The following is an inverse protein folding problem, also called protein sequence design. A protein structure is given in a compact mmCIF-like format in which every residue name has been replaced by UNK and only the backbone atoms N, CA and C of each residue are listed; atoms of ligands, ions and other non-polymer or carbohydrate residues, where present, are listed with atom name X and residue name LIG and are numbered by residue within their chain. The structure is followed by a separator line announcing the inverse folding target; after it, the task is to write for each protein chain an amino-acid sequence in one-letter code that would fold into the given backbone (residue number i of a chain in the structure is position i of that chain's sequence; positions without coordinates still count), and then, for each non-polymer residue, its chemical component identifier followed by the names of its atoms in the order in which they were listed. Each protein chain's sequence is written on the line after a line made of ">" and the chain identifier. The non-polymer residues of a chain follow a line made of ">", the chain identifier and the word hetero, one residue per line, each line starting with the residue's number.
data_IF_672701809186
#
_entry.id   IF_672701809186
#
_cell.length_a   1.000
_cell.length_b   1.000
_cell.length_c   1.000
_cell.angle_alpha   90.00
_cell.angle_beta   90.00
_cell.angle_gamma   90.00
#
_symmetry.space_group_name_H-M   'P 1'
#
loop_
_entity.id
_entity.type
_entity.pdbx_description
1 polymer ?
#
# COMPACT_ATOMS: atom_id res chain seq x y z
N UNK A 1 40.05 11.41 47.93
CA UNK A 1 38.02 11.12 48.17
C UNK A 1 37.47 12.25 47.83
N UNK A 2 37.07 12.14 45.97
CA UNK A 2 35.92 12.91 45.53
C UNK A 2 34.91 12.14 45.00
N UNK A 3 33.77 13.29 45.58
CA UNK A 3 32.36 12.86 45.34
C UNK A 3 32.05 13.04 44.01
N UNK A 4 31.35 11.94 43.70
CA UNK A 4 31.02 11.87 41.99
C UNK A 4 29.31 12.16 42.21
N UNK A 5 28.80 13.41 42.49
CA UNK A 5 27.23 13.69 41.82
C UNK A 5 26.19 13.50 41.34
N UNK A 6 25.54 12.08 41.01
CA UNK A 6 24.98 11.83 39.93
C UNK A 6 23.95 12.78 40.47
N UNK A 7 23.47 13.44 39.13
CA UNK A 7 22.57 14.37 38.61
C UNK A 7 21.37 13.50 37.91
N UNK A 8 20.35 12.95 38.96
CA UNK A 8 19.47 12.09 38.44
C UNK A 8 18.55 13.47 37.79
N UNK A 9 17.84 13.41 36.70
CA UNK A 9 17.25 14.19 35.94
C UNK A 9 15.66 13.52 35.62
N UNK A 10 15.07 14.05 36.65
CA UNK A 10 13.71 13.65 36.37
C UNK A 10 13.05 14.54 35.33
N UNK A 11 12.46 13.66 34.12
CA UNK A 11 11.92 14.40 33.27
C UNK A 11 10.37 14.27 33.76
N UNK A 12 9.35 15.26 33.91
CA UNK A 12 8.53 15.65 34.55
C UNK A 12 7.43 15.70 33.15
N UNK A 13 6.98 14.67 32.76
CA UNK A 13 6.02 14.12 32.13
C UNK A 13 5.04 15.77 32.56
N UNK A 14 4.67 16.78 31.96
CA UNK A 14 3.49 17.48 32.07
C UNK A 14 2.36 17.13 31.89
N UNK A 15 1.71 16.46 32.51
CA UNK A 15 0.56 16.09 32.75
C UNK A 15 -0.70 17.53 32.13
N UNK A 16 -1.18 17.22 31.01
CA UNK A 16 -2.83 18.10 30.40
C UNK A 16 -3.31 17.67 31.62
N UNK A 17 -3.71 19.39 32.23
CA UNK A 17 -4.37 19.13 33.44
C UNK A 17 -6.02 19.12 33.18
N UNK A 18 -6.38 18.86 32.21
CA UNK A 18 -8.11 17.95 32.32
C UNK A 18 -8.29 17.01 31.02
N UNK A 19 -7.72 16.03 30.96
CA UNK A 19 -8.37 15.10 30.70
C UNK A 19 -8.52 13.93 31.97
N UNK A 20 -9.94 13.72 31.86
CA UNK A 20 -10.23 12.53 32.90
C UNK A 20 -9.15 11.41 32.85
N UNK A 21 -8.80 10.38 34.07
CA UNK A 21 -8.12 9.24 33.62
C UNK A 21 -8.75 8.50 33.48
N UNK A 22 -7.92 7.77 32.65
CA UNK A 22 -8.87 6.41 31.76
C UNK A 22 -9.22 5.35 32.68
N UNK A 23 -10.24 4.68 32.31
CA UNK A 23 -10.72 3.59 32.72
C UNK A 23 -10.68 2.26 32.88
N UNK A 24 -10.33 1.26 33.53
CA UNK A 24 -9.63 -0.13 33.10
C UNK A 24 -10.87 -0.49 32.02
N UNK A 25 -10.19 -1.22 31.26
CA UNK A 25 -10.93 -1.76 30.16
C UNK A 25 -11.75 -0.99 29.35
N UNK A 26 -11.45 0.71 29.27
CA UNK A 26 -11.41 1.61 28.43
C UNK A 26 -11.20 1.51 26.93
N UNK A 27 -11.80 1.43 26.02
CA UNK A 27 -11.14 1.37 24.30
C UNK A 27 -10.49 2.99 24.32
N UNK A 28 -9.17 2.51 23.84
CA UNK A 28 -8.45 3.70 23.27
C UNK A 28 -8.98 3.89 21.68
N UNK A 29 -9.53 5.58 21.59
CA UNK A 29 -10.00 5.48 20.23
C UNK A 29 -9.05 5.94 19.54
N UNK A 30 -8.51 5.52 18.15
CA UNK A 30 -7.96 6.53 17.65
C UNK A 30 -8.38 7.25 16.35
N UNK A 31 -7.85 8.57 15.68
CA UNK A 31 -8.21 9.48 14.94
C UNK A 31 -9.07 8.75 13.70
N UNK A 32 -8.74 7.60 13.12
CA UNK A 32 -8.87 7.65 11.97
C UNK A 32 -8.08 7.57 11.04
N UNK A 33 -6.73 8.33 10.98
CA UNK A 33 -5.46 8.26 9.98
C UNK A 33 -4.40 7.43 10.51
N UNK A 34 -4.20 7.01 11.26
CA UNK A 34 -2.89 6.32 11.79
C UNK A 34 -2.62 5.10 11.27
N UNK A 35 -1.63 5.24 10.68
CA UNK A 35 -0.49 3.52 10.22
C UNK A 35 0.02 2.87 11.49
N UNK A 36 -0.08 1.73 11.60
CA UNK A 36 1.10 0.73 12.38
C UNK A 36 2.40 0.54 11.62
N UNK A 37 3.31 0.67 12.23
CA UNK A 37 4.61 0.79 11.87
C UNK A 37 5.50 -0.12 13.46
N UNK A 38 5.75 -1.17 13.02
CA UNK A 38 6.21 -2.18 14.45
C UNK A 38 5.45 -1.67 15.60
N UNK A 39 4.16 -1.90 15.56
CA UNK A 39 3.14 -2.03 16.62
C UNK A 39 2.79 -0.37 17.03
N UNK A 40 3.62 0.46 16.96
CA UNK A 40 3.53 1.75 16.95
C UNK A 40 2.47 2.56 15.86
N UNK A 41 1.44 3.77 16.74
CA UNK A 41 0.74 4.13 15.36
C UNK A 41 1.31 5.53 15.43
N UNK A 42 1.04 5.96 13.47
CA UNK A 42 1.63 6.98 13.17
C UNK A 42 0.44 8.05 12.32
N UNK A 43 0.22 9.39 12.46
CA UNK A 43 -0.79 10.22 11.76
C UNK A 43 0.49 9.85 10.39
N UNK A 44 -0.83 10.04 9.21
CA UNK A 44 -1.00 10.62 7.80
C UNK A 44 -1.78 11.56 7.41
N UNK A 45 -2.47 12.07 7.95
CA UNK A 45 -3.84 12.96 7.71
C UNK A 45 -4.65 12.65 7.46
N UNK A 46 -5.04 11.61 6.40
CA UNK A 46 -5.65 11.17 5.54
C UNK A 46 -6.66 9.86 6.59
N UNK A 47 -7.75 9.28 5.67
CA UNK A 47 -8.78 8.49 6.39
C UNK A 47 -7.84 6.72 6.13
N UNK A 48 -7.98 6.44 7.13
CA UNK A 48 -6.74 4.66 7.15
C UNK A 48 -7.92 4.47 8.03
N UNK A 49 -7.84 3.09 7.48
CA UNK A 49 -8.88 2.00 8.15
C UNK A 49 -7.54 0.50 7.99
N UNK A 50 -7.48 0.23 9.55
CA UNK A 50 -6.55 -0.93 9.92
C UNK A 50 -7.45 -2.19 9.64
N UNK A 51 -6.72 -3.31 9.58
CA UNK A 51 -6.81 -4.70 9.41
C UNK A 51 -7.77 -4.83 10.72
N UNK A 52 -7.43 -4.49 11.95
CA UNK A 52 -8.40 -4.49 13.23
C UNK A 52 -9.55 -3.84 13.10
N UNK A 53 -9.74 -2.75 12.69
CA UNK A 53 -11.17 -2.09 12.38
C UNK A 53 -12.47 -2.75 11.86
N UNK A 54 -13.43 -2.49 12.00
CA UNK A 54 -14.44 -2.65 11.51
C UNK A 54 -14.37 -2.44 10.26
N UNK A 55 -14.96 -3.37 9.16
CA UNK A 55 -14.39 -3.41 7.94
C UNK A 55 -12.87 -3.24 7.03
N UNK A 56 -12.09 -3.43 8.13
CA UNK A 56 -10.71 -3.43 7.87
C UNK A 56 -10.24 -5.33 6.68
N UNK A 57 -9.65 -4.88 6.36
CA UNK A 57 -8.89 -6.25 5.49
C UNK A 57 -7.85 -6.80 6.16
N UNK A 58 -8.06 -7.89 6.81
CA UNK A 58 -7.25 -8.65 7.61
C UNK A 58 -6.24 -9.50 6.82
N UNK A 59 -4.85 -9.14 6.49
CA UNK A 59 -4.79 -10.04 6.35
C UNK A 59 -3.39 -11.11 7.14
N UNK A 60 -3.31 -10.74 8.09
CA UNK A 60 -3.04 -11.89 9.28
C UNK A 60 -4.28 -12.93 9.20
N UNK A 61 -5.18 -13.34 8.82
CA UNK A 61 -6.38 -13.81 8.60
C UNK A 61 -5.25 -15.73 8.55
N UNK A 62 -5.99 -16.10 9.49
CA UNK A 62 -4.75 -17.83 9.88
C UNK A 62 -5.99 -18.36 9.20
N UNK A 63 -5.29 -19.13 7.73
CA UNK A 63 -6.72 -20.39 6.97
C UNK A 63 -7.09 -21.62 7.95
N UNK A 64 -7.87 -22.09 8.53
CA UNK A 64 -7.82 -23.20 9.00
C UNK A 64 -7.13 -24.22 8.32
N UNK A 65 -6.78 -25.15 9.30
CA UNK A 65 -6.05 -25.83 8.63
C UNK A 65 -7.06 -27.50 8.06
N UNK A 66 -7.97 -27.72 9.14
CA UNK A 66 -8.86 -28.59 8.57
C UNK A 66 -10.16 -27.92 7.93
N UNK A 67 -10.74 -28.78 7.23
CA UNK A 67 -12.13 -28.24 6.32
C UNK A 67 -13.48 -28.60 7.44
N UNK A 68 -14.56 -28.24 7.60
CA UNK A 68 -15.74 -28.48 8.07
C UNK A 68 -16.13 -29.58 8.78
N UNK A 69 -15.95 -30.64 7.70
CA UNK A 69 -15.71 -32.11 7.71
C UNK A 69 -14.40 -32.97 8.58
N UNK A 70 -13.26 -32.16 8.96
CA UNK A 70 -12.38 -32.19 9.77
C UNK A 70 -11.08 -32.64 8.64
N UNK A 71 -11.62 -32.89 7.22
CA UNK A 71 -10.60 -33.59 6.02
C UNK A 71 -9.53 -32.62 5.85
N UNK A 72 -8.52 -32.40 5.25
CA UNK A 72 -7.47 -31.79 4.49
C UNK A 72 -7.78 -31.24 3.97
N UNK A 73 -7.90 -29.79 3.71
CA UNK A 73 -8.01 -28.73 2.57
C UNK A 73 -7.46 -29.20 0.93
N UNK A 74 -8.02 -29.93 0.22
CA UNK A 74 -7.40 -29.50 -0.89
C UNK A 74 -7.22 -27.83 -1.96
N UNK A 75 -5.91 -27.69 -2.36
CA UNK A 75 -5.41 -25.98 -2.87
C UNK A 75 -5.89 -25.93 -4.47
N UNK A 76 -6.74 -26.78 -5.20
CA UNK A 76 -6.65 -27.20 -6.33
C UNK A 76 -8.08 -26.43 -6.80
N UNK A 77 -9.16 -26.40 -5.68
CA UNK A 77 -10.25 -26.38 -6.27
C UNK A 77 -11.11 -25.18 -5.58
N UNK A 78 -10.29 -24.53 -5.68
CA UNK A 78 -10.56 -22.49 -5.01
C UNK A 78 -9.60 -22.38 -3.64
N UNK A 79 -8.84 -21.77 -3.48
CA UNK A 79 -8.17 -21.22 -2.44
C UNK A 79 -9.51 -21.21 -1.28
N UNK A 80 -9.94 -22.25 -0.89
CA UNK A 80 -10.90 -22.30 0.48
C UNK A 80 -10.35 -21.78 1.50
N UNK A 81 -10.76 -20.78 2.53
CA UNK A 81 -9.51 -20.30 3.34
C UNK A 81 -9.49 -21.53 4.59
N UNK A 82 -10.48 -22.20 4.26
CA UNK A 82 -10.72 -23.64 5.07
C UNK A 82 -10.06 -24.58 4.37
N UNK A 83 -8.90 -24.61 3.36
CA UNK A 83 -7.89 -25.75 3.09
C UNK A 83 -6.60 -25.58 3.28
N UNK A 84 -6.21 -25.12 4.48
CA UNK A 84 -4.41 -25.26 4.91
C UNK A 84 -4.13 -26.18 5.00
N UNK A 85 -3.58 -26.95 4.43
CA UNK A 85 -3.01 -28.25 4.15
C UNK A 85 -1.43 -27.78 4.94
N UNK A 86 -1.10 -29.28 5.04
CA UNK A 86 0.95 -29.10 5.44
C UNK A 86 1.59 -28.12 4.95
N UNK A 87 1.91 -26.74 5.60
CA UNK A 87 2.56 -26.23 4.69
C UNK A 87 2.29 -24.98 3.89
N UNK A 88 0.63 -24.95 4.30
CA UNK A 88 0.25 -23.17 4.10
C UNK A 88 0.85 -22.35 5.09
N UNK A 89 1.44 -21.11 4.41
CA UNK A 89 2.11 -19.90 5.18
C UNK A 89 1.42 -19.02 4.93
N UNK A 90 1.31 -17.87 5.77
CA UNK A 90 1.41 -17.08 5.83
C UNK A 90 1.36 -16.21 3.94
N UNK A 91 0.84 -15.34 3.91
CA UNK A 91 0.67 -14.65 2.78
C UNK A 91 1.68 -13.82 3.14
N UNK A 92 2.91 -13.69 3.80
CA UNK A 92 3.62 -12.62 4.61
C UNK A 92 5.06 -13.34 5.24
N UNK A 93 6.30 -12.54 4.94
CA UNK A 93 7.03 -13.19 5.55
C UNK A 93 7.93 -12.37 6.58
N UNK A 94 8.82 -12.80 7.39
CA UNK A 94 9.97 -11.29 8.08
C UNK A 94 11.03 -11.15 6.99
N UNK A 95 10.61 -9.92 7.34
CA UNK A 95 12.00 -9.34 6.27
C UNK A 95 13.45 -9.95 7.04
N UNK A 96 14.36 -10.12 5.90
CA UNK A 96 15.64 -10.07 6.63
C UNK A 96 17.37 -9.49 6.03
N UNK A 97 16.12 -8.95 4.41
CA UNK A 97 17.64 -8.32 4.20
C UNK A 97 18.48 -7.33 4.36
N UNK A 98 19.39 -7.33 4.59
CA UNK A 98 20.79 -6.33 5.02
C UNK A 98 20.77 -6.18 6.42
N UNK A 99 20.56 -7.52 6.58
CA UNK A 99 20.52 -7.73 8.39
C UNK A 99 21.42 -9.27 8.72
N UNK A 100 22.33 -8.93 10.00
CA UNK A 100 23.06 -10.09 10.65
C UNK A 100 22.82 -10.66 10.98
N UNK A 101 23.40 -12.12 11.54
CA UNK A 101 23.16 -13.17 12.14
C UNK A 101 22.02 -12.30 13.44
N UNK A 102 22.92 -11.82 14.34
CA UNK A 102 22.61 -11.22 15.15
C UNK A 102 21.03 -10.06 15.79
N UNK A 103 21.38 -9.20 14.42
CA UNK A 103 20.21 -8.23 14.51
C UNK A 103 18.77 -9.54 13.94
N UNK A 104 18.98 -10.74 12.79
CA UNK A 104 17.59 -11.23 12.40
C UNK A 104 17.53 -12.55 14.06
N UNK A 105 17.99 -12.95 14.52
CA UNK A 105 18.35 -13.46 16.00
C UNK A 105 17.38 -11.91 16.82
N UNK A 106 17.48 -11.11 16.83
CA UNK A 106 16.88 -9.84 17.55
C UNK A 106 15.45 -9.80 17.36
N UNK A 107 15.13 -9.36 15.67
CA UNK A 107 13.99 -9.57 15.20
C UNK A 107 12.78 -10.29 15.35
N UNK A 108 13.10 -12.15 16.08
CA UNK A 108 12.89 -13.02 16.95
C UNK A 108 11.77 -12.34 17.92
N UNK A 109 12.74 -11.40 18.49
CA UNK A 109 11.98 -10.73 20.28
C UNK A 109 11.64 -9.74 19.29
N UNK A 110 11.64 -9.24 18.43
CA UNK A 110 10.36 -8.12 18.00
C UNK A 110 10.98 -7.01 17.26
N UNK A 111 10.48 -6.20 15.96
CA UNK A 111 10.87 -5.38 15.84
C UNK A 111 10.76 -4.38 16.01
N UNK A 112 11.81 -2.85 15.79
CA UNK A 112 11.47 -1.51 16.10
C UNK A 112 11.87 -0.61 14.68
N UNK A 113 11.62 0.53 15.59
CA UNK A 113 11.35 1.44 14.24
C UNK A 113 12.69 1.76 13.41
N UNK A 114 13.89 1.78 14.69
CA UNK A 114 15.15 1.91 14.31
C UNK A 114 15.58 1.12 13.40
N UNK A 115 15.48 -0.81 13.63
CA UNK A 115 16.01 -1.70 13.01
C UNK A 115 15.07 -1.69 11.58
N UNK A 116 13.91 -1.32 11.32
CA UNK A 116 12.91 -1.17 10.19
C UNK A 116 13.66 -0.17 9.05
N UNK A 117 13.91 0.67 10.02
CA UNK A 117 14.34 1.95 8.81
C UNK A 117 15.89 1.87 8.26
N UNK A 118 16.69 0.69 9.09
CA UNK A 118 17.96 0.51 8.25
C UNK A 118 17.30 -0.68 6.86
N UNK A 119 16.20 -1.29 7.35
CA UNK A 119 15.92 -2.18 5.71
C UNK A 119 15.19 -1.80 4.93
N UNK A 120 13.99 -0.76 5.48
CA UNK A 120 12.94 -0.93 3.94
C UNK A 120 13.74 0.81 3.71
N UNK A 121 13.46 0.75 1.96
CA UNK A 121 14.57 1.95 1.31
C UNK A 121 13.23 1.98 -0.29
N UNK A 122 12.00 1.44 -0.20
CA UNK A 122 11.62 0.89 -1.42
C UNK A 122 9.96 0.94 -1.13
N UNK A 123 9.28 1.91 -1.69
CA UNK A 123 7.64 2.10 -2.21
C UNK A 123 7.34 1.42 -3.08
N UNK A 124 6.70 0.49 -3.32
CA UNK A 124 6.45 0.17 -4.83
C UNK A 124 4.95 0.36 -5.06
N UNK A 125 4.21 1.27 -6.28
CA UNK A 125 2.97 1.39 -6.48
C UNK A 125 2.53 0.31 -7.39
N UNK A 126 1.48 0.08 -7.24
CA UNK A 126 0.36 -1.01 -8.10
C UNK A 126 -0.69 -0.43 -8.42
N UNK A 127 -1.18 -0.61 -9.51
CA UNK A 127 -2.36 -1.05 -10.11
C UNK A 127 -3.40 -2.22 -9.49
N UNK A 128 -4.34 -2.01 -8.88
CA UNK A 128 -4.59 -3.29 -8.22
C UNK A 128 -5.53 -4.18 -9.35
N UNK A 129 -5.66 -3.52 -11.20
CA UNK A 129 -6.45 -4.19 -11.94
C UNK A 129 -8.02 -4.84 -11.72
N UNK A 130 -8.29 -4.49 -10.30
CA UNK A 130 -9.35 -5.31 -10.22
C UNK A 130 -10.73 -3.98 -10.06
N UNK A 131 -10.08 -2.98 -9.22
CA UNK A 131 -10.95 -1.40 -9.75
C UNK A 131 -11.74 -0.97 -8.63
N UNK A 132 -11.74 -2.12 -7.32
CA UNK A 132 -11.61 -1.30 -5.99
C UNK A 132 -10.98 -2.12 -4.85
N UNK A 133 -10.60 -1.96 -4.02
CA UNK A 133 -9.71 -2.22 -2.94
C UNK A 133 -10.35 -4.19 -2.41
N UNK A 134 -11.76 -3.78 -2.31
CA UNK A 134 -12.49 -4.99 -1.21
C UNK A 134 -11.97 -6.24 -2.34
N UNK A 135 -12.11 -5.88 -3.46
CA UNK A 135 -12.06 -6.99 -4.80
C UNK A 135 -10.66 -7.17 -4.63
N UNK A 136 -9.87 -6.53 -4.45
CA UNK A 136 -8.47 -6.53 -4.62
C UNK A 136 -7.90 -7.15 -3.24
N UNK A 137 -7.98 -6.98 -2.65
CA UNK A 137 -8.28 -8.33 -1.48
C UNK A 137 -8.40 -9.40 -1.29
N UNK A 138 -9.50 -9.72 -1.86
CA UNK A 138 -10.08 -11.60 -2.07
C UNK A 138 -9.31 -11.47 -3.40
N UNK A 139 -8.97 -10.97 -4.54
CA UNK A 139 -7.94 -11.81 -5.11
C UNK A 139 -6.57 -12.14 -4.45
N UNK A 140 -5.87 -10.78 -3.28
CA UNK A 140 -4.88 -11.20 -3.29
C UNK A 140 -4.71 -12.40 -2.29
N UNK A 141 -5.84 -12.48 -1.30
CA UNK A 141 -5.75 -13.09 -0.07
C UNK A 141 -6.62 -14.61 -0.59
N UNK A 142 -7.36 -14.36 -1.13
CA UNK A 142 -8.40 -16.11 -1.27
C UNK A 142 -7.87 -16.27 -2.43
N UNK A 143 -7.42 -16.13 -3.63
CA UNK A 143 -7.02 -16.53 -4.65
C UNK A 143 -5.83 -16.87 -5.29
N UNK A 144 -4.69 -15.61 -4.59
CA UNK A 144 -3.81 -15.74 -4.74
C UNK A 144 -2.95 -16.33 -4.15
N UNK A 145 -2.68 -16.10 -2.92
CA UNK A 145 -1.65 -16.15 -2.01
C UNK A 145 -0.74 -15.11 -1.10
N UNK A 146 -1.12 -14.51 -1.74
CA UNK A 146 -0.16 -12.68 -1.89
C UNK A 146 -0.78 -11.89 -0.88
N UNK A 147 0.14 -10.56 -0.68
CA UNK A 147 -0.11 -9.61 0.55
C UNK A 147 0.16 -8.58 -0.17
N UNK A 148 -0.30 -7.16 0.38
CA UNK A 148 0.29 -6.08 0.14
C UNK A 148 0.44 -5.33 1.43
N UNK A 149 0.96 -4.29 1.54
CA UNK A 149 0.98 -3.40 3.17
C UNK A 149 -0.28 -2.57 3.08
N UNK A 150 -0.52 -1.91 1.99
CA UNK A 150 -1.83 -0.84 1.98
C UNK A 150 -2.71 -1.40 0.79
N UNK A 151 -3.61 -0.75 0.78
CA UNK A 151 -4.54 -0.77 -0.50
C UNK A 151 -4.90 0.50 -0.79
N UNK A 152 -5.78 1.48 -1.65
CA UNK A 152 -6.13 2.78 -1.54
C UNK A 152 -6.98 2.42 -2.69
N UNK A 153 -8.51 3.06 -2.24
CA UNK A 153 -9.63 2.20 -3.01
C UNK A 153 -10.24 4.21 -3.69
N UNK A 154 -10.76 4.27 -4.50
CA UNK A 154 -11.06 5.25 -5.23
C UNK A 154 -11.70 6.47 -4.53
N UNK A 155 -12.25 6.15 -3.31
CA UNK A 155 -12.99 7.36 -2.69
C UNK A 155 -11.08 8.03 -1.62
N UNK A 156 -10.12 7.61 -1.78
CA UNK A 156 -9.08 7.74 -0.97
C UNK A 156 -9.27 7.10 0.13
N UNK A 157 -9.99 6.25 0.47
CA UNK A 157 -9.87 5.47 1.61
C UNK A 157 -8.52 4.75 1.69
N UNK A 158 -7.33 4.71 2.59
CA UNK A 158 -5.99 3.79 2.76
C UNK A 158 -6.69 2.68 3.55
N UNK A 159 -6.68 1.31 3.42
CA UNK A 159 -6.90 0.17 3.96
C UNK A 159 -5.40 -0.38 4.56
N UNK A 160 -4.82 -0.41 5.69
CA UNK A 160 -3.96 -1.03 5.98
C UNK A 160 -3.56 -2.62 6.16
N UNK A 161 -3.40 -3.21 5.41
CA UNK A 161 -3.54 -5.18 5.83
C UNK A 161 -2.30 -5.79 6.64
N UNK A 162 -0.95 -4.91 6.82
CA UNK A 162 -0.46 -5.49 7.64
C UNK A 162 0.83 -4.51 8.27
N UNK A 163 1.07 -4.67 9.31
CA UNK A 163 2.19 -4.34 9.76
C UNK A 163 3.39 -3.35 8.68
N UNK A 164 3.60 -2.79 8.88
CA UNK A 164 4.86 -2.47 8.11
C UNK A 164 6.42 -3.64 8.42
N UNK A 165 6.46 -3.94 9.40
CA UNK A 165 7.67 -5.06 10.02
C UNK A 165 7.61 -6.40 8.76
N UNK A 166 6.56 -6.68 8.84
CA UNK A 166 6.27 -7.62 7.46
C UNK A 166 7.01 -7.60 6.62
N UNK A 167 7.23 -8.48 5.86
CA UNK A 167 7.98 -8.32 3.75
C UNK A 167 6.30 -9.16 3.43
N UNK A 168 5.49 -8.59 2.89
CA UNK A 168 4.18 -8.18 2.38
C UNK A 168 4.63 -8.96 0.66
N UNK A 169 4.30 -9.40 -0.08
CA UNK A 169 4.36 -10.78 -1.08
C UNK A 169 4.06 -10.07 -2.24
N UNK A 170 4.09 -8.77 -2.64
CA UNK A 170 3.44 -7.79 -3.87
C UNK A 170 4.75 -8.00 -5.23
N UNK A 171 5.91 -7.38 -5.13
CA UNK A 171 7.04 -7.32 -6.34
C UNK A 171 8.18 -8.19 -5.88
N UNK A 172 8.02 -9.12 -5.41
CA UNK A 172 9.34 -10.47 -5.71
C UNK A 172 10.48 -9.98 -5.18
N UNK A 173 11.69 -9.33 -6.16
CA UNK A 173 12.61 -9.62 -4.92
C UNK A 173 12.71 -8.10 -4.42
N UNK A 174 11.76 -7.06 -4.78
CA UNK A 174 11.57 -6.12 -3.96
C UNK A 174 10.69 -6.43 -2.42
N UNK A 175 10.08 -7.14 -1.85
CA UNK A 175 9.39 -7.44 -1.28
C UNK A 175 10.55 -7.53 0.03
N UNK A 176 11.41 -7.98 0.21
CA UNK A 176 12.19 -7.92 1.28
C UNK A 176 12.65 -6.74 2.19
N UNK A 177 12.80 -5.52 1.15
CA UNK A 177 13.16 -4.09 1.44
C UNK A 177 11.93 -2.66 1.60
N UNK A 178 10.93 -3.26 0.71
CA UNK A 178 9.56 -2.60 -0.14
C UNK A 178 8.67 -2.29 1.15
N UNK A 179 7.83 -1.49 0.62
CA UNK A 179 6.69 -0.81 1.25
C UNK A 179 5.76 -1.06 -0.08
N UNK A 180 4.63 -1.83 -0.09
CA UNK A 180 3.67 -1.61 -1.09
C UNK A 180 2.31 -1.25 -1.12
N UNK A 181 1.81 -1.13 -1.84
CA UNK A 181 0.74 -0.32 -2.37
C UNK A 181 -0.18 -0.63 -3.47
N UNK A 182 -1.69 -1.48 -3.40
CA UNK A 182 -2.76 -1.55 -4.67
C UNK A 182 -3.17 -0.49 -4.59
N UNK A 183 -3.43 0.19 -5.69
CA UNK A 183 -4.58 1.75 -5.88
C UNK A 183 -5.88 1.18 -6.89
N UNK A 184 -6.70 1.45 -6.47
CA UNK A 184 -7.98 0.89 -7.02
C UNK A 184 -8.04 1.54 -8.25
N UNK A 185 -7.71 1.18 -9.40
CA UNK A 185 -7.74 1.34 -10.80
C UNK A 185 -7.91 -0.13 -11.21
N UNK A 186 -8.94 -0.43 -12.79
CA UNK A 186 -8.98 -1.66 -13.67
C UNK A 186 -7.53 -1.63 -14.62
N UNK A 187 -6.85 -0.99 -14.74
CA UNK A 187 -5.64 -1.10 -15.05
C UNK A 187 -5.21 -0.70 -16.65
N UNK A 188 -4.18 -0.76 -17.40
CA UNK A 188 -4.26 -0.26 -18.52
C UNK A 188 -3.88 -1.24 -19.48
N UNK A 189 -4.51 -1.18 -20.98
CA UNK A 189 -5.03 -2.16 -21.99
C UNK A 189 -4.16 -1.46 -23.24
N UNK A 190 -3.74 -2.77 -23.65
CA UNK A 190 -3.48 -2.17 -25.73
C UNK A 190 -4.69 -1.69 -26.05
N UNK A 191 -4.13 -0.86 -26.89
CA UNK A 191 -5.20 0.03 -27.95
C UNK A 191 -6.80 -0.69 -28.17
N UNK A 192 -6.04 -1.76 -29.09
CA UNK A 192 -7.31 -2.53 -29.14
C UNK A 192 -8.33 -2.97 -28.10
N UNK A 193 -8.18 -3.40 -27.00
CA UNK A 193 -8.74 -3.47 -26.06
C UNK A 193 -9.36 -2.93 -25.24
N UNK A 194 -10.49 -2.40 -25.33
CA UNK A 194 -11.51 -1.40 -24.77
C UNK A 194 -12.61 -2.10 -24.25
N UNK A 195 -12.96 -3.12 -23.73
CA UNK A 195 -13.77 -4.06 -23.53
C UNK A 195 -14.37 -3.80 -21.82
N UNK A 196 -13.38 -4.21 -21.02
CA UNK A 196 -13.35 -3.74 -19.75
C UNK A 196 -13.25 -1.96 -19.45
N UNK A 197 -12.61 -1.37 -20.02
CA UNK A 197 -12.51 0.38 -20.02
C UNK A 197 -13.94 0.60 -19.83
N UNK A 198 -14.37 0.46 -21.41
CA UNK A 198 -15.72 0.87 -21.28
C UNK A 198 -16.72 0.43 -20.72
N UNK A 199 -16.62 -0.96 -19.88
CA UNK A 199 -17.75 -1.23 -19.08
C UNK A 199 -17.68 -0.21 -17.44
N UNK A 200 -16.55 0.44 -17.33
CA UNK A 200 -16.06 0.85 -15.58
C UNK A 200 -16.27 2.29 -16.03
N UNK A 201 -16.20 2.55 -17.03
CA UNK A 201 -16.28 4.01 -17.53
C UNK A 201 -16.77 4.64 -18.27
N UNK A 202 -17.97 6.05 -17.96
CA UNK A 202 -18.84 5.88 -19.02
C UNK A 202 -18.95 7.41 -18.36
N UNK A 203 -19.71 8.26 -19.68
CA UNK A 203 -19.95 9.90 -19.74
C UNK A 203 -21.23 9.96 -19.03
N UNK A 204 -21.00 11.10 -18.12
CA UNK A 204 -22.14 11.46 -17.37
C UNK A 204 -22.70 12.36 -18.34
N UNK A 205 -23.98 13.13 -17.47
CA UNK A 205 -25.00 13.91 -18.02
C UNK A 205 -24.18 15.46 -18.29
N UNK A 206 -23.21 15.43 -17.67
CA UNK A 206 -21.98 16.87 -17.96
C UNK A 206 -21.26 16.49 -19.05
N UNK A 207 -20.96 15.26 -20.01
CA UNK A 207 -20.34 14.99 -20.73
C UNK A 207 -18.44 14.52 -19.93
N UNK A 208 -18.49 14.61 -18.49
CA UNK A 208 -17.37 14.30 -18.01
C UNK A 208 -17.39 12.84 -17.98
N UNK A 209 -15.97 12.01 -17.40
CA UNK A 209 -16.18 10.64 -17.43
C UNK A 209 -16.14 10.20 -16.18
N UNK A 210 -17.38 9.09 -15.56
CA UNK A 210 -17.33 8.53 -14.26
C UNK A 210 -17.07 7.35 -14.17
N UNK A 211 -16.93 6.67 -12.78
CA UNK A 211 -16.49 5.71 -12.56
C UNK A 211 -17.95 4.93 -12.10
N UNK A 212 -18.01 3.68 -12.66
CA UNK A 212 -19.64 3.08 -12.82
C UNK A 212 -19.75 1.56 -12.86
N UNK A 213 -20.21 1.40 -11.43
CA UNK A 213 -20.55 -0.06 -11.49
C UNK A 213 -20.67 -1.07 -12.54
N UNK A 214 -19.58 -1.96 -12.93
CA UNK A 214 -19.83 -2.83 -14.50
C UNK A 214 -20.65 -3.64 -14.67
N UNK A 215 -21.30 -4.11 -13.92
CA UNK A 215 -22.78 -4.85 -13.39
C UNK A 215 -24.63 -4.20 -13.74
N UNK A 216 -24.51 -2.84 -13.54
CA UNK A 216 -25.39 -1.78 -13.25
C UNK A 216 -25.52 -0.59 -14.16
N UNK A 217 -24.47 -0.49 -14.50
CA UNK A 217 -23.56 0.98 -15.14
C UNK A 217 -24.50 1.94 -14.21
N UNK A 218 -24.40 1.71 -13.20
CA UNK A 218 -24.96 3.41 -12.18
C UNK A 218 -23.52 4.16 -11.62
N UNK A 219 -23.62 5.27 -11.59
CA UNK A 219 -22.03 5.19 -10.44
C UNK A 219 -21.69 4.54 -9.22
N UNK A 220 -20.86 4.26 -9.08
CA UNK A 220 -20.03 3.39 -8.57
C UNK A 220 -20.14 3.78 -7.12
N UNK A 221 -20.62 3.86 -5.53
CA UNK A 221 -20.60 3.97 -4.86
C UNK A 221 -19.81 3.14 -3.59
N UNK A 222 -18.74 4.21 -2.78
CA UNK A 222 -17.96 3.41 -1.71
C UNK A 222 -18.16 4.15 -0.62
N UNK A 223 -18.01 3.65 0.69
CA UNK A 223 -18.51 3.75 1.56
C UNK A 223 -19.19 5.29 2.47
N UNK A 224 -20.22 4.97 1.40
CA UNK A 224 -21.23 6.16 2.08
C UNK A 224 -20.92 7.78 0.99
N UNK A 225 -19.60 7.87 0.28
CA UNK A 225 -19.20 9.14 -0.41
C UNK A 225 -19.91 9.84 -1.05
N UNK A 226 -20.48 11.34 -0.53
CA UNK A 226 -21.44 12.08 -1.19
C UNK A 226 -20.92 12.03 -2.49
N UNK A 227 -19.97 12.10 -3.15
CA UNK A 227 -19.63 12.50 -4.25
C UNK A 227 -19.47 11.23 -5.32
N UNK A 228 -19.49 11.85 -6.55
CA UNK A 228 -19.62 10.78 -7.64
C UNK A 228 -18.13 10.79 -7.68
N UNK A 229 -17.68 9.42 -7.87
CA UNK A 229 -16.46 8.79 -8.84
C UNK A 229 -16.03 9.46 -10.11
N UNK A 230 -14.99 9.75 -10.25
CA UNK A 230 -14.46 10.15 -11.59
C UNK A 230 -12.78 10.29 -11.62
N UNK A 231 -12.51 9.63 -12.63
CA UNK A 231 -10.76 10.34 -12.70
C UNK A 231 -10.36 11.37 -12.77
N UNK A 232 -9.08 11.49 -12.33
CA UNK A 232 -8.74 13.08 -12.16
C UNK A 232 -8.65 14.13 -13.75
N UNK A 233 -8.27 13.08 -14.87
CA UNK A 233 -8.41 13.95 -15.91
C UNK A 233 -9.87 13.00 -17.02
N UNK A 234 -10.23 13.65 -17.49
CA UNK A 234 -11.55 12.97 -18.32
C UNK A 234 -11.05 12.24 -19.62
N UNK A 235 -9.86 12.40 -20.13
CA UNK A 235 -8.50 12.04 -21.03
C UNK A 235 -8.64 10.74 -21.21
N UNK A 236 -8.62 9.76 -21.46
CA UNK A 236 -8.14 8.44 -21.76
C UNK A 236 -6.95 8.39 -22.48
N UNK A 237 -5.84 7.96 -21.47
CA UNK A 237 -4.67 8.77 -21.40
C UNK A 237 -3.62 7.16 -22.15
N UNK A 238 -2.57 7.38 -23.07
CA UNK A 238 -1.96 6.66 -23.75
C UNK A 238 -0.23 7.10 -23.67
N UNK A 239 0.06 5.71 -23.81
CA UNK A 239 1.63 5.67 -23.51
C UNK A 239 2.30 4.84 -23.37
N UNK A 240 3.65 4.96 -23.67
CA UNK A 240 4.11 3.34 -23.42
C UNK A 240 5.03 3.14 -22.08
N UNK A 241 4.79 1.38 -21.45
CA UNK A 241 4.95 1.24 -20.58
C UNK A 241 6.00 -0.61 -21.11
N UNK A 242 6.80 -0.41 -20.80
CA UNK A 242 8.01 -1.70 -20.85
C UNK A 242 7.52 -1.87 -22.57
N UNK A 243 8.11 -0.91 -23.68
CA UNK A 243 7.77 -1.09 -24.86
C UNK A 243 6.12 -1.23 -25.93
N UNK A 244 5.07 -1.66 -24.46
CA UNK A 244 4.29 -1.70 -24.75
C UNK A 244 3.21 -0.37 -24.85
N UNK A 245 2.52 -0.14 -26.60
CA UNK A 245 1.71 1.09 -26.06
C UNK A 245 0.10 1.08 -25.76
N UNK A 246 -0.17 1.44 -24.72
CA UNK A 246 -1.12 1.10 -23.79
C UNK A 246 -2.21 2.14 -23.66
N UNK A 247 -3.38 1.98 -22.98
CA UNK A 247 -4.55 2.71 -22.77
C UNK A 247 -5.03 2.72 -21.10
N UNK A 248 -5.33 3.95 -20.90
CA UNK A 248 -5.32 3.93 -19.47
C UNK A 248 -6.24 5.26 -18.63
N UNK A 249 -7.28 5.02 -18.11
CA UNK A 249 -8.06 6.16 -17.25
C UNK A 249 -7.16 6.57 -16.13
N UNK A 250 -7.20 7.66 -15.86
CA UNK A 250 -6.46 8.22 -14.70
C UNK A 250 -7.07 7.52 -13.22
N UNK A 251 -6.37 7.69 -12.27
CA UNK A 251 -6.56 7.53 -11.00
C UNK A 251 -8.02 8.77 -10.38
N UNK A 252 -8.23 8.58 -9.02
CA UNK A 252 -8.97 9.93 -8.79
C UNK A 252 -8.51 11.06 -8.06
N UNK A 253 -8.84 11.94 -7.94
CA UNK A 253 -8.00 13.23 -7.21
C UNK A 253 -8.56 12.79 -5.62
N UNK A 254 -9.18 12.20 -4.99
CA UNK A 254 -9.14 11.74 -4.00
C UNK A 254 -7.92 10.26 -3.85
N UNK A 255 -7.54 9.41 -4.64
CA UNK A 255 -6.82 8.91 -4.90
C UNK A 255 -5.31 9.35 -4.74
N UNK A 256 -4.91 10.61 -5.12
CA UNK A 256 -3.62 11.44 -5.55
C UNK A 256 -3.68 12.23 -3.96
N UNK A 257 -4.77 12.73 -3.03
CA UNK A 257 -4.53 13.35 -1.88
C UNK A 257 -4.37 12.69 -0.75
N UNK A 258 -4.70 11.34 -1.12
CA UNK A 258 -4.04 10.22 -0.06
C UNK A 258 -3.37 9.43 -0.36
N UNK A 259 -3.22 9.23 -1.46
CA UNK A 259 -1.45 8.76 -1.54
C UNK A 259 -0.20 9.32 -1.67
N UNK A 260 -0.60 10.72 -1.90
CA UNK A 260 0.65 11.78 -1.29
C UNK A 260 0.91 12.16 0.42
N UNK A 261 -0.22 11.81 0.66
CA UNK A 261 0.20 12.24 2.22
C UNK A 261 0.67 10.84 2.49
N UNK A 262 0.08 9.78 1.99
CA UNK A 262 0.77 8.61 3.00
C UNK A 262 1.95 7.94 2.60
N UNK A 263 2.63 8.69 1.01
CA UNK A 263 3.86 8.87 0.51
C UNK A 263 4.91 9.94 1.23
N UNK A 264 3.79 11.18 2.00
CA UNK A 264 4.98 12.27 2.87
C UNK A 264 5.81 11.41 4.30
N UNK A 265 3.99 10.36 4.78
CA UNK A 265 4.57 10.38 5.49
C UNK A 265 5.28 8.97 5.90
N UNK A 266 5.34 8.04 4.29
CA UNK A 266 6.82 7.00 4.57
C UNK A 266 7.56 7.93 4.34
N UNK A 267 8.31 8.84 3.89
CA UNK A 267 9.40 9.41 3.19
C UNK A 267 9.92 9.91 4.56
N UNK A 268 8.66 10.07 5.89
CA UNK A 268 9.74 10.91 6.66
C UNK A 268 9.78 10.07 7.82
N UNK A 269 8.86 8.63 8.01
CA UNK A 269 9.51 7.73 8.64
C UNK A 269 10.38 6.71 8.11
N UNK A 270 10.66 6.60 7.12
CA UNK A 270 11.85 5.88 6.50
C UNK A 270 12.30 6.50 5.48
N UNK A 271 13.66 7.37 6.40
CA UNK A 271 14.70 8.26 5.60
C UNK A 271 15.20 7.81 4.19
N UNK A 272 15.07 6.54 4.46
CA UNK A 272 15.79 5.84 3.09
C UNK A 272 15.01 5.96 1.79
N UNK A 273 13.93 5.67 2.02
CA UNK A 273 13.03 5.97 0.77
C UNK A 273 13.38 7.69 0.30
N UNK A 274 13.91 8.14 -0.58
CA UNK A 274 13.62 9.50 -0.86
C UNK A 274 12.75 9.45 -1.83
N UNK A 275 12.19 10.58 -1.60
CA UNK A 275 10.72 10.93 -2.47
C UNK A 275 10.72 11.27 -4.08
N UNK A 276 11.34 10.98 -4.12
CA UNK A 276 11.38 10.51 -6.11
C UNK A 276 11.05 9.18 -6.75
N UNK A 277 10.94 9.33 -8.14
CA UNK A 277 11.22 8.10 -8.92
C UNK A 277 12.21 7.87 -10.01
N UNK A 278 12.51 6.71 -10.47
CA UNK A 278 13.57 6.31 -11.35
C UNK A 278 13.70 7.03 -12.74
N UNK A 279 14.56 8.13 -12.52
CA UNK A 279 14.59 8.94 -14.00
C UNK A 279 15.63 8.63 -14.57
N UNK A 280 15.92 9.01 -15.87
CA UNK A 280 16.90 8.63 -16.87
C UNK A 280 17.82 9.61 -17.14
N UNK A 281 18.92 9.87 -17.98
CA UNK A 281 19.74 10.23 -18.00
C UNK A 281 19.43 11.87 -18.34
N UNK A 282 18.10 12.58 -19.04
CA UNK A 282 17.68 13.32 -19.65
C UNK A 282 16.80 13.92 -18.44
N UNK A 283 17.07 12.97 -16.85
CA UNK A 283 15.52 13.20 -16.14
C UNK A 283 14.43 13.27 -16.33
N UNK A 284 13.45 12.52 -17.58
CA UNK A 284 12.38 12.15 -17.13
C UNK A 284 12.28 10.74 -16.77
N UNK A 285 11.13 10.04 -16.74
CA UNK A 285 10.18 8.83 -16.16
C UNK A 285 10.64 7.60 -16.92
N UNK A 286 11.75 6.85 -16.37
CA UNK A 286 12.06 5.66 -16.61
C UNK A 286 10.90 4.79 -16.43
N UNK A 287 10.47 4.51 -17.74
CA UNK A 287 9.45 3.39 -18.57
C UNK A 287 9.48 1.97 -18.75
N UNK A 288 10.68 1.42 -18.14
CA UNK A 288 11.18 0.34 -18.26
C UNK A 288 11.59 -0.20 -17.01
N UNK A 289 11.82 -1.84 -16.57
CA UNK A 289 12.63 -2.14 -15.73
C UNK A 289 13.61 -1.90 -15.31
N UNK A 290 14.16 -1.31 -13.85
CA UNK A 290 15.71 -1.11 -13.58
C UNK A 290 16.54 -2.35 -14.22
N UNK A 291 18.03 -1.82 -14.53
CA UNK A 291 18.79 -2.74 -14.46
C UNK A 291 19.38 -3.38 -13.49
N UNK A 292 19.54 -4.73 -13.12
CA UNK A 292 19.48 -5.24 -11.84
C UNK A 292 20.49 -4.38 -10.88
N UNK A 293 22.10 -4.02 -11.30
CA UNK A 293 22.43 -2.92 -10.29
C UNK A 293 22.01 -1.99 -10.07
N UNK A 294 21.36 -1.47 -11.04
CA UNK A 294 20.29 0.12 -10.67
C UNK A 294 19.16 -0.01 -9.64
N UNK A 295 18.54 -1.28 -9.86
CA UNK A 295 17.81 -1.93 -8.89
C UNK A 295 18.35 -1.56 -7.61
N UNK A 296 19.28 -2.55 -7.46
CA UNK A 296 20.08 -2.72 -5.71
C UNK A 296 20.25 -1.77 -5.43
N UNK A 297 20.87 -0.75 -5.84
CA UNK A 297 21.23 0.12 -5.08
C UNK A 297 20.24 1.92 -5.08
N UNK A 298 18.95 1.81 -5.92
CA UNK A 298 17.71 2.47 -5.64
C UNK A 298 16.99 2.51 -4.85
N UNK A 299 16.97 3.38 -4.24
CA UNK A 299 16.48 3.90 -2.96
C UNK A 299 15.10 4.81 -3.46
N UNK A 300 13.73 4.58 -3.24
CA UNK A 300 12.60 5.59 -3.56
C UNK A 300 11.21 4.58 -3.60
N UNK A 301 11.04 5.64 -4.48
CA UNK A 301 9.45 5.00 -5.40
C UNK A 301 9.46 4.43 -6.64
N UNK A 302 8.96 3.42 -6.18
CA UNK A 302 8.97 2.63 -7.74
C UNK A 302 7.75 2.04 -7.88
N UNK A 303 7.26 2.02 -9.74
CA UNK A 303 6.19 1.30 -9.84
C UNK A 303 6.44 -0.09 -9.95
N UNK A 304 5.72 -0.96 -9.93
CA UNK A 304 6.28 -2.34 -10.31
C UNK A 304 6.65 -2.74 -11.16
N UNK A 305 6.66 -2.45 -13.16
CA UNK A 305 7.48 -1.96 -14.21
C UNK A 305 8.70 -2.06 -13.77
N UNK A 306 9.09 -1.24 -12.55
CA UNK A 306 10.48 -0.86 -12.59
C UNK A 306 11.22 -2.31 -11.94
N UNK A 307 10.64 -2.78 -11.73
CA UNK A 307 10.89 -4.52 -10.50
C UNK A 307 10.97 -5.37 -11.43
N UNK A 308 10.03 -5.60 -12.69
CA UNK A 308 9.72 -6.93 -13.32
C UNK A 308 9.66 -6.18 -14.92
N UNK A 309 9.98 -7.26 -15.19
CA UNK A 309 9.77 -6.78 -16.89
C UNK A 309 8.23 -7.24 -17.91
N UNK A 310 7.35 -8.31 -17.05
CA UNK A 310 6.28 -8.64 -16.76
C UNK A 310 5.54 -7.62 -16.46
N UNK A 311 5.38 -6.62 -15.82
CA UNK A 311 4.55 -5.30 -15.07
C UNK A 311 4.83 -4.40 -16.11
N UNK A 312 3.38 -3.41 -15.92
CA UNK A 312 2.98 -2.37 -16.39
C UNK A 312 2.55 -1.50 -15.51
N UNK A 313 2.18 -1.84 -14.08
CA UNK A 313 1.51 -0.52 -13.31
C UNK A 313 2.75 0.49 -12.51
N UNK A 314 2.12 1.33 -12.15
CA UNK A 314 1.14 1.30 -12.18
C UNK A 314 0.07 2.26 -13.30
N UNK A 315 0.81 2.07 -14.55
CA UNK A 315 0.33 1.99 -15.75
C UNK A 315 0.94 3.74 -16.63
N UNK A 316 0.50 3.94 -17.90
CA UNK A 316 1.20 5.32 -18.34
C UNK A 316 0.07 6.84 -18.06
N UNK A 317 -1.08 6.69 -17.21
CA UNK A 317 -1.98 7.44 -16.96
C UNK A 317 -1.31 8.28 -15.39
N UNK A 318 -0.22 7.09 -14.67
CA UNK A 318 -0.20 7.73 -12.99
C UNK A 318 0.89 8.78 -13.45
N UNK A 319 0.58 9.86 -12.60
CA UNK A 319 0.89 11.51 -12.39
C UNK A 319 2.36 11.46 -11.45
N UNK A 320 3.04 11.00 -12.06
CA UNK A 320 4.45 11.30 -10.93
C UNK A 320 4.67 11.38 -10.62
N UNK A 321 5.62 13.62 -11.19
CA UNK A 321 5.32 14.72 -10.68
C UNK A 321 4.68 15.28 -9.90
N UNK A 322 3.22 14.89 -9.78
CA UNK A 322 1.62 15.24 -9.15
C UNK A 322 2.15 14.90 -7.92
N UNK A 323 2.30 13.48 -7.56
CA UNK A 323 2.67 12.61 -6.17
C UNK A 323 4.02 13.26 -5.90
N UNK A 324 4.91 13.27 -6.16
CA UNK A 324 5.93 13.71 -5.89
C UNK A 324 6.42 15.21 -5.51
N UNK A 325 6.00 16.07 -6.19
CA UNK A 325 5.86 17.40 -5.76
C UNK A 325 4.41 17.77 -4.58
N UNK A 326 3.63 17.10 -4.04
CA UNK A 326 2.56 17.38 -3.55
C UNK A 326 2.96 16.33 -2.44
N UNK A 327 4.02 15.39 -2.07
CA UNK A 327 4.62 14.70 -1.22
C UNK A 327 5.65 15.51 -0.69
N UNK A 328 6.19 15.91 -1.35
CA UNK A 328 7.92 16.97 -1.03
C UNK A 328 7.12 18.57 -0.04
N UNK A 329 5.75 18.77 -1.07
CA UNK A 329 5.18 20.07 -0.22
C UNK A 329 4.48 19.77 1.40
N UNK A 330 3.65 18.52 1.73
CA UNK A 330 3.41 17.94 2.69
C UNK A 330 4.84 18.09 3.96
N UNK A 331 6.16 17.21 3.41
CA UNK A 331 6.96 17.50 4.41
C UNK A 331 7.67 18.08 4.58
N UNK A 332 7.47 19.39 3.66
CA UNK A 332 8.01 20.64 4.47
C UNK A 332 7.55 21.40 5.08
N UNK A 333 6.37 21.20 5.78
CA UNK A 333 5.60 21.83 6.61
C UNK A 333 5.68 21.16 8.10
#
# INVERSE_FOLDING_TARGET
>A
MKRLLVLSAFFAVAARADEPLPRIAEKLVRSGDEIVVCGQLFHTTTKVVLWTDPGGYDAYRVVPRFGPDGGPVDRKTKPDLTKAGPGWRSHYGMRRGGLSPQEIEQVRGGWDVPLLQRVVDQFVIHFDAVGTSRGCFQVLQDERGLSVHFMLDLDGTIYQTLDLKESAWHATIANGRSIGIEVANIGAYHLNDRGRIDRWYKPGPDGKIRIVDPGTSQPLQLNSSAFELRPSRDDLIVGTIQGQELQQYDFTQQQYEALAKLTATLCTIFPKIRCDYPRDAAGALRREKLPDPDFETYRGILGHYHVQTNKVDPGPAFQWDRLIDSSRKLMAR
#
